data_IF_592895125231
#
_entry.id   IF_592895125231
#
_cell.length_a   1.000
_cell.length_b   1.000
_cell.length_c   1.000
_cell.angle_alpha   90.00
_cell.angle_beta   90.00
_cell.angle_gamma   90.00
#
_symmetry.space_group_name_H-M   'P 1'
#
loop_
_entity.id
_entity.type
_entity.pdbx_description
1 polymer ?
#
# COMPACT_ATOMS: atom_id res chain seq x y z
N UNK A 1 -7.49 18.71 -22.91
CA UNK A 1 -7.40 19.45 -21.59
C UNK A 1 -8.29 20.18 -21.21
N UNK A 2 -9.60 19.82 -21.04
CA UNK A 2 -10.97 20.66 -21.73
C UNK A 2 -11.40 21.35 -20.28
N UNK A 3 -11.79 22.57 -20.54
CA UNK A 3 -13.20 23.36 -20.24
C UNK A 3 -13.04 23.68 -18.62
N UNK A 4 -12.48 22.52 -17.64
CA UNK A 4 -12.79 22.93 -16.53
C UNK A 4 -12.43 24.24 -15.76
N UNK A 5 -11.58 24.54 -15.72
CA UNK A 5 -10.62 26.04 -15.53
C UNK A 5 -10.40 26.72 -16.40
N UNK A 6 -11.00 28.20 -15.97
CA UNK A 6 -10.16 29.44 -16.93
C UNK A 6 -8.98 29.72 -17.02
N UNK A 7 -8.30 30.36 -17.53
CA UNK A 7 -6.59 30.82 -17.53
C UNK A 7 -6.71 31.40 -16.60
N UNK A 8 -7.70 32.23 -16.10
CA UNK A 8 -7.34 33.28 -14.82
C UNK A 8 -6.79 32.08 -13.74
N UNK A 9 -8.20 31.00 -13.81
CA UNK A 9 -8.55 29.96 -12.54
C UNK A 9 -7.01 29.19 -12.31
N UNK A 10 -6.36 28.78 -13.65
CA UNK A 10 -5.08 28.06 -13.75
C UNK A 10 -4.00 29.00 -13.52
N UNK A 11 -3.72 30.16 -13.62
CA UNK A 11 -2.90 30.80 -13.16
C UNK A 11 -2.93 31.47 -11.62
N UNK A 12 -3.99 31.47 -10.89
CA UNK A 12 -4.72 31.45 -9.64
C UNK A 12 -3.74 29.89 -8.93
N UNK A 13 -4.45 29.08 -9.41
CA UNK A 13 -3.91 27.50 -9.11
C UNK A 13 -2.51 27.79 -8.60
N UNK A 14 -1.57 28.48 -10.02
CA UNK A 14 -0.07 28.14 -10.13
C UNK A 14 0.23 29.03 -8.89
N UNK A 15 0.01 30.33 -9.22
CA UNK A 15 0.34 31.43 -7.22
C UNK A 15 0.12 30.77 -6.46
N UNK A 16 -0.27 29.72 -5.98
CA UNK A 16 -0.74 28.79 -5.09
C UNK A 16 -0.14 27.45 -4.65
N UNK A 17 0.80 27.26 -5.66
CA UNK A 17 1.87 26.21 -5.71
C UNK A 17 1.56 24.48 -6.21
N UNK A 18 -0.16 25.15 -7.18
CA UNK A 18 -0.71 24.07 -7.93
C UNK A 18 -0.83 23.82 -9.45
N UNK A 19 -0.72 22.49 -9.71
CA UNK A 19 -0.47 21.77 -10.64
C UNK A 19 -1.57 21.04 -11.24
N UNK A 20 -2.43 21.32 -12.36
CA UNK A 20 -3.09 20.09 -12.86
C UNK A 20 -2.19 19.46 -14.31
N UNK A 21 -2.31 17.83 -14.47
CA UNK A 21 -1.63 17.14 -15.45
C UNK A 21 -2.53 16.23 -15.63
N UNK A 22 -2.59 15.48 -16.75
CA UNK A 22 -3.37 14.17 -17.26
C UNK A 22 -4.55 14.25 -16.05
N UNK A 23 -5.39 14.56 -15.99
CA UNK A 23 -6.76 15.07 -14.76
C UNK A 23 -6.34 14.68 -13.27
N UNK A 24 -4.87 14.87 -12.98
CA UNK A 24 -4.47 14.70 -11.81
C UNK A 24 -4.22 16.28 -10.95
N UNK A 25 -4.31 16.31 -9.64
CA UNK A 25 -3.95 17.87 -8.98
C UNK A 25 -2.53 17.38 -8.63
N UNK A 26 -1.34 18.07 -8.67
CA UNK A 26 -0.34 18.27 -7.99
C UNK A 26 -0.55 19.46 -7.07
N UNK A 27 0.22 19.33 -5.91
CA UNK A 27 0.76 20.38 -4.89
C UNK A 27 1.78 20.46 -4.61
N UNK A 28 1.91 21.68 -3.85
CA UNK A 28 3.58 21.82 -3.69
C UNK A 28 4.77 22.17 -5.07
N UNK A 29 3.61 22.52 -5.79
CA UNK A 29 4.20 22.24 -7.25
C UNK A 29 5.77 23.12 -6.89
N UNK A 30 7.06 22.67 -7.79
CA UNK A 30 8.02 23.00 -7.95
C UNK A 30 7.99 24.29 -9.43
N UNK A 31 9.02 25.53 -9.07
CA UNK A 31 9.27 26.03 -10.60
C UNK A 31 9.65 24.89 -11.78
N UNK A 32 8.90 25.72 -13.03
CA UNK A 32 9.38 24.71 -14.25
C UNK A 32 10.85 24.57 -14.48
N UNK A 33 11.02 23.10 -14.98
CA UNK A 33 12.86 22.90 -15.65
C UNK A 33 12.71 23.85 -16.94
N UNK A 34 13.81 24.60 -16.68
CA UNK A 34 14.87 25.07 -18.37
C UNK A 34 14.68 23.69 -19.15
N UNK A 35 14.93 24.31 -20.67
CA UNK A 35 14.84 23.09 -21.85
C UNK A 35 16.74 23.00 -21.49
N UNK A 36 17.48 23.60 -21.35
CA UNK A 36 18.59 23.58 -21.02
C UNK A 36 19.25 22.25 -19.82
N UNK A 37 17.83 22.06 -19.07
CA UNK A 37 18.21 21.03 -18.06
C UNK A 37 17.83 19.82 -18.36
N UNK A 38 16.19 20.06 -19.49
CA UNK A 38 15.93 19.11 -19.86
C UNK A 38 17.02 18.03 -20.64
N UNK A 39 17.66 18.91 -21.76
CA UNK A 39 18.40 18.39 -22.81
C UNK A 39 19.61 17.76 -22.21
N UNK A 40 20.06 18.23 -20.91
CA UNK A 40 21.24 17.67 -20.02
C UNK A 40 20.94 16.26 -19.33
N UNK A 41 20.12 16.23 -18.88
CA UNK A 41 19.67 14.98 -18.61
C UNK A 41 18.73 13.97 -19.68
N UNK A 42 18.51 14.31 -20.71
CA UNK A 42 18.00 13.36 -22.35
C UNK A 42 19.69 13.25 -22.69
N UNK A 43 20.70 13.74 -22.81
CA UNK A 43 21.83 13.50 -22.95
C UNK A 43 22.67 12.10 -22.04
N UNK A 44 22.09 11.85 -20.73
CA UNK A 44 22.26 11.03 -20.07
C UNK A 44 21.64 9.81 -20.45
N UNK A 45 20.16 10.08 -21.06
CA UNK A 45 19.76 8.66 -20.74
C UNK A 45 19.63 7.33 -22.64
N UNK A 46 19.60 6.78 -22.03
CA UNK A 46 20.14 5.59 -23.36
C UNK A 46 18.92 6.08 -24.65
N UNK A 47 18.34 6.22 -24.41
CA UNK A 47 17.17 7.00 -25.42
C UNK A 47 16.33 8.52 -25.42
N UNK A 48 15.45 8.75 -26.13
CA UNK A 48 15.02 10.46 -25.80
C UNK A 48 13.89 10.27 -24.64
N UNK A 49 13.96 11.68 -24.62
CA UNK A 49 12.65 11.72 -23.05
C UNK A 49 11.33 11.68 -23.78
N UNK A 50 10.37 11.35 -22.70
CA UNK A 50 9.28 10.84 -23.86
C UNK A 50 8.28 12.34 -23.86
N UNK A 51 7.55 12.54 -24.59
CA UNK A 51 6.81 14.33 -24.66
C UNK A 51 6.03 14.22 -23.68
N UNK A 52 5.39 13.56 -22.75
CA UNK A 52 4.51 13.43 -21.69
C UNK A 52 5.47 14.10 -20.34
N UNK A 53 7.10 13.57 -20.36
CA UNK A 53 7.50 13.85 -19.04
C UNK A 53 8.36 15.31 -19.46
N UNK A 54 8.34 16.16 -20.54
CA UNK A 54 9.35 17.13 -21.25
C UNK A 54 8.05 18.02 -20.54
N UNK A 55 6.52 17.27 -20.94
CA UNK A 55 5.75 18.41 -20.46
C UNK A 55 5.18 18.70 -19.13
N UNK A 56 5.46 17.56 -18.59
CA UNK A 56 5.57 17.79 -17.21
C UNK A 56 6.55 18.76 -16.44
N UNK A 57 8.05 18.64 -16.58
CA UNK A 57 8.57 19.81 -16.47
C UNK A 57 8.79 20.60 -16.66
N UNK A 58 8.09 21.09 -17.67
CA UNK A 58 7.65 22.59 -18.60
C UNK A 58 6.63 23.04 -17.96
N UNK A 59 5.99 22.13 -17.10
CA UNK A 59 4.80 22.57 -16.04
C UNK A 59 5.24 22.92 -14.60
N UNK A 60 6.03 21.84 -14.34
CA UNK A 60 6.60 21.82 -12.83
C UNK A 60 7.96 20.74 -12.86
N UNK A 61 9.04 21.22 -12.22
CA UNK A 61 9.87 20.31 -11.95
C UNK A 61 9.84 19.93 -10.71
N UNK A 62 8.91 18.72 -9.64
CA UNK A 62 8.42 18.57 -8.75
C UNK A 62 7.03 18.49 -8.08
N UNK A 63 6.99 18.11 -6.79
CA UNK A 63 5.59 18.57 -5.91
C UNK A 63 5.60 17.42 -5.84
N UNK A 64 3.98 17.15 -4.83
CA UNK A 64 3.20 16.37 -4.07
C UNK A 64 1.96 15.33 -5.15
N UNK A 65 2.12 13.91 -5.06
CA UNK A 65 0.77 13.61 -5.45
C UNK A 65 -0.01 13.03 -3.99
N UNK A 66 -1.40 12.82 -3.74
CA UNK A 66 -1.85 12.55 -2.77
C UNK A 66 -2.81 11.99 -3.36
N UNK A 67 -2.16 10.39 -4.16
CA UNK A 67 -3.57 9.03 -4.48
C UNK A 67 -3.09 7.93 -4.55
N UNK A 68 -4.06 6.87 -4.43
CA UNK A 68 -3.64 5.65 -4.17
C UNK A 68 -3.19 5.36 -5.89
N UNK A 69 -2.33 4.21 -5.60
CA UNK A 69 -1.86 3.17 -6.91
C UNK A 69 -1.70 1.92 -6.30
N UNK A 70 -1.45 0.93 -7.80
CA UNK A 70 -1.72 -0.52 -6.70
C UNK A 70 -1.01 -0.78 -7.96
N UNK A 71 0.17 -2.10 -7.73
CA UNK A 71 0.62 -2.72 -8.60
C UNK A 71 0.68 -4.25 -8.55
N UNK A 72 0.94 -5.38 -9.35
CA UNK A 72 1.09 -6.61 -8.73
C UNK A 72 2.46 -6.95 -9.10
N UNK A 73 3.01 -7.46 -8.22
CA UNK A 73 5.08 -7.88 -8.20
C UNK A 73 5.05 -9.26 -7.65
N UNK A 74 5.14 -9.67 -8.70
CA UNK A 74 5.89 -11.17 -8.04
C UNK A 74 4.55 -12.09 -7.58
N UNK A 75 3.28 -12.29 -8.11
CA UNK A 75 2.00 -11.80 -7.66
C UNK A 75 1.23 -11.75 -6.51
N UNK A 76 2.30 -10.87 -5.80
CA UNK A 76 1.50 -9.98 -4.64
C UNK A 76 0.74 -8.58 -4.90
N UNK A 77 -0.27 -8.51 -4.12
CA UNK A 77 -1.34 -6.91 -4.70
C UNK A 77 -0.54 -6.12 -3.98
N UNK A 78 0.48 -4.92 -4.19
CA UNK A 78 1.52 -4.26 -3.59
C UNK A 78 0.60 -2.76 -4.17
N UNK A 79 0.65 -1.67 -3.17
CA UNK A 79 0.57 -0.43 -2.49
C UNK A 79 1.52 0.17 -3.01
N UNK A 80 1.39 1.02 -3.91
CA UNK A 80 3.17 1.90 -4.56
C UNK A 80 3.15 3.80 -3.79
N UNK A 81 3.64 3.94 -3.01
CA UNK A 81 4.25 5.49 -2.75
C UNK A 81 4.49 5.73 -3.67
N UNK A 82 3.73 6.78 -5.24
CA UNK A 82 4.55 7.85 -5.43
C UNK A 82 3.77 9.15 -4.60
N UNK A 83 4.32 9.68 -3.95
CA UNK A 83 3.84 10.65 -3.22
C UNK A 83 4.56 12.03 -3.57
N UNK A 84 5.61 12.01 -4.57
CA UNK A 84 6.64 12.84 -4.42
C UNK A 84 7.03 12.64 -6.46
N UNK A 85 6.94 13.93 -7.10
CA UNK A 85 7.69 14.33 -8.13
C UNK A 85 9.23 14.71 -8.16
N UNK A 86 9.90 13.87 -8.50
CA UNK A 86 11.37 14.04 -7.89
C UNK A 86 11.91 15.57 -8.91
N UNK A 87 12.77 16.15 -8.14
CA UNK A 87 13.74 17.62 -8.38
C UNK A 87 14.70 18.01 -8.06
N UNK A 88 15.55 18.93 -9.05
CA UNK A 88 16.78 19.23 -8.41
C UNK A 88 16.56 20.08 -7.31
N UNK A 89 17.35 19.85 -6.00
CA UNK A 89 17.17 20.90 -4.75
C UNK A 89 15.72 20.45 -4.00
N UNK A 90 15.63 19.22 -4.07
CA UNK A 90 14.35 18.67 -3.08
C UNK A 90 15.93 18.29 -1.67
N UNK A 91 14.28 19.04 -0.64
CA UNK A 91 15.34 18.62 0.93
C UNK A 91 15.14 17.28 1.48
N UNK A 92 14.35 16.38 0.69
CA UNK A 92 14.77 14.76 0.67
C UNK A 92 15.92 13.89 0.79
N UNK A 93 15.51 12.61 0.79
CA UNK A 93 16.89 11.90 1.16
C UNK A 93 17.65 11.75 -0.27
N UNK A 94 17.16 11.92 -1.13
CA UNK A 94 18.17 12.62 -2.65
C UNK A 94 17.12 13.57 -3.68
N UNK A 95 17.84 14.61 -3.57
CA UNK A 95 17.11 15.30 -5.05
C UNK A 95 17.22 14.71 -6.25
N UNK A 96 16.60 15.24 -7.61
CA UNK A 96 16.60 14.47 -8.73
C UNK A 96 18.22 14.34 -9.24
N UNK A 97 19.00 14.86 -9.10
CA UNK A 97 20.47 14.65 -9.89
C UNK A 97 21.18 13.60 -8.83
N UNK A 98 20.70 13.70 -7.44
CA UNK A 98 21.30 12.89 -6.56
C UNK A 98 20.54 11.15 -6.88
N UNK A 99 19.27 11.21 -7.26
CA UNK A 99 18.83 9.79 -7.70
C UNK A 99 19.77 9.60 -8.84
N UNK A 100 19.52 10.09 -10.16
CA UNK A 100 20.24 10.32 -11.24
C UNK A 100 21.52 9.48 -10.70
N UNK A 101 22.33 10.24 -10.13
CA UNK A 101 23.82 9.96 -9.68
C UNK A 101 24.03 8.27 -9.19
N UNK A 102 22.59 8.10 -8.29
CA UNK A 102 22.78 6.65 -7.29
C UNK A 102 22.41 5.92 -8.87
N UNK A 103 21.42 5.58 -9.69
CA UNK A 103 21.22 4.61 -10.68
C UNK A 103 22.30 4.65 -11.17
N UNK A 104 23.28 5.78 -11.98
CA UNK A 104 24.28 5.56 -12.39
C UNK A 104 25.46 4.46 -11.87
N UNK A 105 25.61 5.00 -10.64
CA UNK A 105 26.29 3.98 -9.67
C UNK A 105 26.06 2.72 -9.67
N UNK A 106 24.40 2.16 -9.59
CA UNK A 106 24.04 0.86 -9.58
C UNK A 106 24.25 0.28 -11.39
N UNK A 107 24.19 0.98 -12.17
CA UNK A 107 24.19 0.56 -13.44
C UNK A 107 25.51 0.00 -13.51
N UNK A 108 26.49 0.83 -13.02
CA UNK A 108 27.78 0.76 -13.34
C UNK A 108 28.45 -0.92 -12.69
N UNK A 109 27.46 -0.71 -11.18
CA UNK A 109 27.88 -1.87 -10.58
C UNK A 109 27.41 -3.20 -11.35
N UNK A 110 26.40 -3.08 -12.04
CA UNK A 110 25.49 -4.42 -12.50
C UNK A 110 26.26 -4.83 -13.62
N UNK A 111 26.78 -3.78 -14.64
CA UNK A 111 27.81 -3.65 -15.19
C UNK A 111 28.80 -5.06 -14.94
N UNK A 112 29.95 -4.08 -14.59
CA UNK A 112 30.85 -4.97 -13.59
C UNK A 112 30.43 -6.35 -13.29
N UNK A 113 29.38 -6.42 -12.26
CA UNK A 113 29.13 -7.78 -12.01
C UNK A 113 28.61 -9.02 -13.05
N UNK A 114 27.97 -8.64 -14.17
CA UNK A 114 27.49 -8.86 -15.42
C UNK A 114 28.74 -9.40 -16.26
N UNK A 115 30.13 -8.93 -15.88
CA UNK A 115 31.23 -9.06 -16.68
C UNK A 115 30.76 -8.14 -18.23
N UNK A 116 29.80 -7.31 -18.29
CA UNK A 116 29.82 -6.13 -19.42
C UNK A 116 30.49 -4.79 -18.96
N UNK A 117 30.55 -4.39 -20.26
CA UNK A 117 30.75 -2.89 -20.34
C UNK A 117 29.49 -1.92 -20.39
N UNK A 118 29.49 -1.32 -19.39
CA UNK A 118 28.18 -0.14 -19.27
C UNK A 118 28.54 0.79 -20.24
N UNK A 119 27.35 1.31 -20.68
CA UNK A 119 27.65 2.21 -21.97
C UNK A 119 27.58 3.98 -21.08
N UNK A 120 27.43 3.97 -20.19
CA UNK A 120 27.42 5.55 -19.39
C UNK A 120 25.80 5.94 -19.78
N UNK A 121 24.85 5.40 -20.41
CA UNK A 121 23.61 5.23 -20.47
C UNK A 121 22.46 4.94 -19.15
N UNK A 122 21.57 5.69 -18.82
CA UNK A 122 20.68 5.51 -17.93
C UNK A 122 19.69 4.63 -18.95
N UNK A 123 18.72 3.33 -18.74
CA UNK A 123 17.88 2.81 -19.19
C UNK A 123 16.50 3.02 -18.15
N UNK A 124 16.58 3.29 -17.11
CA UNK A 124 15.41 3.81 -16.48
C UNK A 124 16.30 5.09 -15.85
N UNK A 125 14.93 6.29 -15.93
CA UNK A 125 15.27 7.41 -15.49
C UNK A 125 14.05 7.61 -14.14
N UNK A 126 14.83 7.53 -13.33
CA UNK A 126 13.55 8.27 -11.94
C UNK A 126 13.09 9.44 -12.22
N UNK A 127 11.34 9.22 -11.85
CA UNK A 127 10.97 10.61 -11.77
C UNK A 127 10.30 11.16 -10.26
N UNK A 128 10.09 9.94 -9.70
CA UNK A 128 9.14 10.25 -8.66
C UNK A 128 9.46 8.82 -7.61
N UNK A 129 8.86 9.15 -6.59
CA UNK A 129 8.74 7.71 -5.53
C UNK A 129 8.51 8.44 -3.88
N UNK A 130 8.29 7.49 -3.17
CA UNK A 130 8.94 8.12 -1.74
C UNK A 130 10.29 7.38 -0.69
N UNK A 131 10.64 8.19 0.22
CA UNK A 131 12.08 7.87 0.43
C UNK A 131 13.04 6.95 0.00
N UNK A 132 13.13 5.46 0.44
CA UNK A 132 14.00 4.88 -0.32
C UNK A 132 13.43 3.52 -1.00
N UNK A 133 12.08 3.10 -0.73
CA UNK A 133 11.05 2.21 -0.32
C UNK A 133 10.58 1.29 -2.13
N UNK A 134 10.32 2.73 -2.74
CA UNK A 134 9.13 2.90 -3.48
C UNK A 134 9.80 3.76 -4.96
N UNK A 135 10.10 3.34 -6.06
CA UNK A 135 10.71 4.20 -7.03
C UNK A 135 9.84 3.83 -7.99
N UNK A 136 9.68 5.25 -9.02
CA UNK A 136 8.70 5.53 -10.03
C UNK A 136 10.01 6.00 -11.26
N UNK A 137 9.52 5.12 -12.41
CA UNK A 137 10.73 5.52 -13.43
C UNK A 137 10.45 5.46 -14.93
N UNK A 138 10.38 6.17 -15.51
CA UNK A 138 10.70 6.37 -16.86
C UNK A 138 11.52 5.32 -18.25
N UNK A 139 11.22 3.92 -18.04
CA UNK A 139 11.89 3.09 -19.22
C UNK A 139 12.36 3.95 -20.86
N UNK A 140 13.72 3.90 -21.26
CA UNK A 140 13.74 5.02 -21.63
C UNK A 140 15.34 3.66 -22.77
N UNK A 141 15.79 2.67 -22.94
CA UNK A 141 15.86 1.39 -23.58
C UNK A 141 15.05 2.06 -25.11
N UNK A 142 15.83 1.71 -26.05
CA UNK A 142 15.40 1.70 -27.12
C UNK A 142 13.74 0.28 -27.25
N UNK A 143 13.06 0.55 -27.89
CA UNK A 143 12.14 -0.83 -28.26
C UNK A 143 10.66 -0.26 -27.70
N UNK A 144 9.45 -1.16 -27.79
CA UNK A 144 8.38 -1.33 -27.60
C UNK A 144 8.13 -0.45 -26.60
N UNK A 145 8.98 -0.66 -25.79
CA UNK A 145 8.54 -0.59 -24.20
C UNK A 145 8.72 0.88 -23.94
N UNK A 146 9.77 1.54 -24.72
CA UNK A 146 10.03 2.88 -24.67
C UNK A 146 8.96 4.02 -24.45
N UNK A 147 9.31 4.69 -23.58
CA UNK A 147 8.53 6.02 -22.68
C UNK A 147 7.49 5.32 -21.32
N UNK A 148 7.69 3.81 -21.25
CA UNK A 148 6.49 2.91 -20.57
C UNK A 148 6.96 3.12 -19.06
N UNK A 149 6.26 3.38 -18.27
CA UNK A 149 5.90 3.96 -16.49
C UNK A 149 6.31 2.41 -15.82
N UNK A 150 7.24 2.55 -15.15
CA UNK A 150 7.80 1.29 -14.26
C UNK A 150 7.86 1.58 -12.73
N UNK A 151 7.36 0.74 -11.94
CA UNK A 151 7.71 0.87 -10.44
C UNK A 151 8.55 -0.31 -10.47
N UNK A 152 9.49 -0.12 -8.95
CA UNK A 152 10.25 -0.48 -8.13
C UNK A 152 9.62 -0.34 -6.77
N UNK A 153 9.82 -1.62 -6.12
CA UNK A 153 9.39 -1.70 -4.76
C UNK A 153 10.44 -2.54 -3.71
N UNK A 154 11.43 -2.36 -2.71
CA UNK A 154 11.83 -3.08 -2.17
C UNK A 154 11.19 -3.98 -1.69
N UNK A 155 12.60 -5.21 -1.51
CA UNK A 155 11.96 -6.20 -0.92
C UNK A 155 11.79 -6.37 0.72
N UNK A 156 11.27 -6.86 1.80
CA UNK A 156 11.38 -6.72 2.96
C UNK A 156 11.16 -7.91 3.67
N UNK A 157 12.49 -8.89 3.53
CA UNK A 157 12.23 -10.45 3.80
C UNK A 157 12.30 -11.05 5.45
N UNK A 158 11.68 -11.64 5.22
CA UNK A 158 10.98 -12.09 7.29
C UNK A 158 10.21 -10.91 7.65
N UNK A 159 9.53 -9.69 6.91
CA UNK A 159 8.24 -9.42 6.66
C UNK A 159 7.22 -10.51 6.08
N UNK A 160 6.18 -11.15 7.28
CA UNK A 160 5.15 -11.54 6.61
C UNK A 160 4.27 -11.08 5.81
N UNK A 161 3.69 -11.70 4.16
CA UNK A 161 3.28 -10.67 3.60
C UNK A 161 3.86 -9.72 2.91
N UNK A 162 4.62 -9.30 3.02
CA UNK A 162 5.36 -8.18 2.31
C UNK A 162 5.88 -9.14 0.93
N UNK A 163 6.50 -8.28 0.26
CA UNK A 163 7.46 -8.43 -0.64
C UNK A 163 8.62 -9.10 -0.45
N UNK A 164 9.29 -10.18 -0.63
CA UNK A 164 10.56 -10.96 0.12
C UNK A 164 11.86 -10.87 -0.37
N UNK A 165 11.64 -10.01 -1.55
CA UNK A 165 12.45 -9.37 -2.65
C UNK A 165 12.09 -8.43 -3.74
N UNK A 166 13.05 -7.55 -4.20
CA UNK A 166 12.97 -6.87 -4.84
C UNK A 166 11.62 -6.26 -5.72
N UNK A 167 10.50 -5.93 -6.22
CA UNK A 167 9.38 -6.43 -7.13
C UNK A 167 9.65 -5.11 -8.35
N UNK A 168 9.80 -5.25 -9.39
CA UNK A 168 9.17 -4.52 -10.89
C UNK A 168 7.89 -4.52 -11.03
N UNK A 169 7.37 -3.54 -11.38
CA UNK A 169 5.89 -3.58 -12.34
C UNK A 169 6.04 -2.35 -13.09
N UNK A 170 5.53 -2.73 -14.24
CA UNK A 170 5.13 -1.87 -15.69
C UNK A 170 3.73 -1.15 -15.06
N UNK A 171 3.61 0.27 -15.12
CA UNK A 171 2.71 0.95 -14.19
C UNK A 171 1.67 1.35 -15.36
N UNK A 172 2.50 1.51 -16.76
CA UNK A 172 1.44 2.13 -18.25
C UNK A 172 2.63 1.90 -19.05
N UNK A 173 1.99 2.19 -20.32
CA UNK A 173 2.64 2.52 -21.26
C UNK A 173 3.51 3.76 -21.20
N UNK A 174 2.69 4.75 -20.61
CA UNK A 174 3.47 6.33 -20.93
C UNK A 174 2.85 6.62 -19.84
N UNK A 175 3.71 7.96 -19.61
CA UNK A 175 2.96 8.95 -18.44
C UNK A 175 1.99 9.18 -18.11
N UNK A 176 1.37 10.12 -19.28
CA UNK A 176 -0.01 10.05 -18.99
C UNK A 176 -0.70 8.74 -18.53
N UNK A 177 -0.65 7.19 -19.29
CA UNK A 177 -1.54 6.24 -18.70
C UNK A 177 -1.52 6.44 -17.23
N UNK A 178 0.21 6.18 -16.52
CA UNK A 178 0.69 6.02 -15.23
C UNK A 178 -0.03 7.31 -14.04
N UNK A 179 -0.27 8.54 -14.58
CA UNK A 179 -1.49 9.54 -13.99
C UNK A 179 -2.35 8.92 -14.16
N UNK A 180 -3.83 8.24 -15.05
CA UNK A 180 -4.51 8.01 -15.06
C UNK A 180 -4.86 6.79 -14.06
N UNK A 181 -3.53 6.20 -13.77
CA UNK A 181 -3.98 4.82 -12.84
C UNK A 181 -3.95 5.14 -11.01
N UNK A 182 -3.30 6.52 -11.04
CA UNK A 182 -3.86 7.52 -9.82
C UNK A 182 -4.87 7.92 -9.18
N UNK A 183 -5.70 7.14 -8.68
CA UNK A 183 -6.73 7.64 -7.92
C UNK A 183 -7.11 7.62 -6.48
N UNK A 184 -8.16 7.93 -5.62
CA UNK A 184 -8.49 8.22 -3.92
C UNK A 184 -9.42 6.85 -4.30
N UNK A 185 -8.86 5.73 -3.46
CA UNK A 185 -9.94 4.30 -2.99
C UNK A 185 -11.18 4.90 -2.07
N UNK A 186 -10.60 5.88 -1.61
CA UNK A 186 -11.71 6.82 0.12
C UNK A 186 -11.85 8.10 -0.23
N UNK A 187 -12.80 8.68 0.03
CA UNK A 187 -13.42 10.28 0.00
C UNK A 187 -12.34 11.16 0.60
N UNK A 188 -11.73 12.26 -0.38
CA UNK A 188 -10.91 13.08 0.86
C UNK A 188 -11.21 13.65 2.07
N UNK A 189 -12.33 13.56 2.03
CA UNK A 189 -12.99 13.94 3.82
C UNK A 189 -12.88 12.61 4.31
N UNK A 190 -12.78 11.86 4.15
CA UNK A 190 -12.21 10.34 5.34
C UNK A 190 -10.86 10.46 5.60
N UNK A 191 -11.16 9.72 7.26
CA UNK A 191 -9.66 9.90 8.00
C UNK A 191 -8.85 9.58 7.70
N UNK A 192 -9.09 8.31 6.83
CA UNK A 192 -7.46 7.26 6.52
C UNK A 192 -7.62 7.69 4.78
N UNK A 193 -8.42 9.17 4.51
CA UNK A 193 -7.93 8.87 2.75
C UNK A 193 -6.32 9.52 2.34
N UNK A 194 -5.65 8.90 1.83
CA UNK A 194 -4.64 9.98 0.79
C UNK A 194 -5.03 11.07 0.65
N UNK A 195 -6.09 11.34 -0.17
CA UNK A 195 -6.42 12.95 -0.21
C UNK A 195 -6.64 13.76 0.98
N UNK A 196 -6.68 13.26 2.26
CA UNK A 196 -6.70 14.25 2.91
C UNK A 196 -5.50 15.22 2.94
N UNK A 197 -4.46 14.83 2.58
CA UNK A 197 -3.39 16.29 2.59
C UNK A 197 -3.65 17.24 1.16
N UNK A 198 -4.18 16.63 0.30
CA UNK A 198 -4.72 18.08 -1.07
C UNK A 198 -5.75 18.85 -0.04
N UNK A 199 -6.44 18.45 0.82
CA UNK A 199 -7.47 18.97 1.58
C UNK A 199 -6.82 20.25 2.66
N UNK A 200 -6.10 20.01 3.25
CA UNK A 200 -5.46 20.36 4.31
C UNK A 200 -4.61 21.29 3.73
N UNK A 201 -3.55 21.30 2.69
CA UNK A 201 -2.74 21.96 1.45
C UNK A 201 -4.07 23.06 1.23
N UNK A 202 -5.59 23.30 0.90
CA UNK A 202 -6.14 23.75 -0.01
C UNK A 202 -6.50 24.87 1.24
N UNK A 203 -7.13 24.12 2.43
CA UNK A 203 -7.36 24.96 4.01
C UNK A 203 -6.27 25.87 3.87
N UNK A 204 -5.04 26.02 4.26
CA UNK A 204 -3.52 26.35 4.51
C UNK A 204 -3.69 27.85 3.48
N UNK A 205 -3.95 27.46 2.16
CA UNK A 205 -4.00 28.25 0.82
C UNK A 205 -5.03 29.15 1.22
N UNK A 206 -6.08 28.68 1.33
CA UNK A 206 -7.45 29.58 1.76
C UNK A 206 -6.86 30.51 3.03
N UNK A 207 -6.63 30.04 3.76
CA UNK A 207 -6.67 30.80 5.48
C UNK A 207 -5.72 31.75 5.80
N UNK A 208 -4.00 31.61 4.93
CA UNK A 208 -3.19 32.30 4.95
C UNK A 208 -2.51 32.52 3.63
N UNK A 209 -2.51 32.00 2.82
CA UNK A 209 -2.13 32.65 1.44
C UNK A 209 -3.04 33.50 0.27
N UNK A 210 -4.35 33.49 0.80
CA UNK A 210 -5.44 34.43 0.37
C UNK A 210 -6.07 33.46 -0.86
N UNK A 211 -5.99 32.59 -0.99
CA UNK A 211 -6.64 31.73 -1.88
C UNK A 211 -8.23 31.70 -1.98
N UNK A 212 -9.25 32.38 -3.13
CA UNK A 212 -10.37 32.05 -3.03
C UNK A 212 -11.09 30.97 -2.46
N UNK A 213 -11.85 30.87 -1.87
CA UNK A 213 -13.08 29.90 -1.25
C UNK A 213 -13.36 29.34 -2.89
N UNK A 214 -13.83 29.40 -3.44
CA UNK A 214 -15.13 29.33 -4.09
C UNK A 214 -13.58 28.50 -5.46
N UNK A 215 -12.14 29.27 -5.64
CA UNK A 215 -11.48 28.19 -6.51
C UNK A 215 -11.15 26.81 -5.87
N UNK A 216 -10.54 27.09 -4.42
CA UNK A 216 -10.52 25.29 -3.45
C UNK A 216 -11.66 24.54 -3.84
N UNK A 217 -12.70 25.43 -3.37
CA UNK A 217 -14.03 24.33 -3.75
C UNK A 217 -13.79 23.93 -4.71
N UNK A 218 -14.06 24.40 -6.11
CA UNK A 218 -13.71 23.74 -7.49
C UNK A 218 -13.13 22.68 -7.93
N UNK A 219 -11.30 23.05 -7.04
CA UNK A 219 -10.06 22.47 -6.88
C UNK A 219 -11.03 20.91 -6.19
N UNK A 220 -11.45 20.74 -5.23
CA UNK A 220 -11.90 19.89 -4.72
C UNK A 220 -13.00 18.82 -5.24
N UNK A 221 -13.91 19.88 -6.10
CA UNK A 221 -14.83 19.04 -6.48
C UNK A 221 -13.89 18.56 -7.91
N UNK A 222 -13.32 19.14 -8.74
CA UNK A 222 -12.17 18.35 -9.70
C UNK A 222 -11.45 17.17 -9.30
N UNK A 223 -10.75 17.39 -8.11
CA UNK A 223 -9.83 16.53 -7.63
C UNK A 223 -10.74 15.09 -6.86
N UNK A 224 -12.41 15.30 -6.39
CA UNK A 224 -12.78 13.96 -6.21
C UNK A 224 -13.60 13.59 -7.22
N UNK A 225 -13.15 13.89 -8.84
CA UNK A 225 -13.08 12.79 -9.58
C UNK A 225 -12.25 11.80 -10.13
N UNK A 226 -11.27 11.79 -9.29
CA UNK A 226 -9.84 10.51 -9.43
C UNK A 226 -10.67 9.62 -8.03
N UNK A 227 -11.66 9.72 -7.47
CA UNK A 227 -12.08 9.13 -6.50
C UNK A 227 -13.10 7.94 -7.60
N UNK A 228 -12.49 6.52 -7.03
CA UNK A 228 -13.22 5.22 -7.91
C UNK A 228 -14.98 4.85 -6.88
N UNK A 229 -15.64 4.50 -8.06
CA UNK A 229 -17.07 3.96 -7.36
C UNK A 229 -16.89 2.64 -7.47
N UNK A 230 -17.12 1.93 -6.38
CA UNK A 230 -17.04 0.68 -6.85
C UNK A 230 -18.78 0.66 -6.38
N UNK A 231 -19.73 1.30 -5.83
CA UNK A 231 -20.59 1.06 -4.85
C UNK A 231 -21.72 1.03 -6.23
N UNK A 232 -21.69 1.54 -7.61
CA UNK A 232 -22.08 2.05 -8.99
C UNK A 232 -22.36 0.19 -9.05
N UNK A 233 -21.20 -0.23 -9.72
CA UNK A 233 -21.07 -1.49 -10.52
C UNK A 233 -21.57 -2.69 -9.84
N UNK A 234 -21.31 -2.32 -8.02
CA UNK A 234 -21.64 -3.58 -7.39
C UNK A 234 -23.56 -3.55 -7.42
N UNK A 235 -24.09 -2.20 -7.49
CA UNK A 235 -25.53 -2.23 -7.66
C UNK A 235 -26.21 -2.81 -9.39
N UNK A 236 -25.19 -2.28 -10.02
CA UNK A 236 -25.49 -2.68 -11.61
C UNK A 236 -24.99 -4.60 -11.32
N UNK A 237 -24.48 -4.93 -10.76
CA UNK A 237 -24.58 -6.45 -10.84
C UNK A 237 -22.61 -6.71 -11.73
N UNK A 238 -22.49 -5.67 -12.34
CA UNK A 238 -21.16 -5.59 -13.24
C UNK A 238 -19.69 -5.90 -12.53
N UNK A 239 -19.88 -5.58 -11.29
CA UNK A 239 -18.61 -5.54 -10.62
C UNK A 239 -17.25 -6.47 -11.05
N UNK A 240 -17.76 -7.67 -11.82
CA UNK A 240 -16.66 -8.90 -11.83
C UNK A 240 -16.30 -8.08 -12.88
N UNK A 241 -17.09 -6.97 -13.91
CA UNK A 241 -15.90 -6.62 -15.12
C UNK A 241 -14.78 -5.68 -14.59
N UNK A 242 -14.33 -5.59 -13.73
CA UNK A 242 -13.20 -4.70 -13.56
C UNK A 242 -13.04 -5.25 -11.34
N UNK A 243 -12.12 -5.93 -11.62
CA UNK A 243 -10.79 -6.51 -10.47
C UNK A 243 -10.85 -5.46 -9.38
N UNK A 244 -10.11 -4.43 -10.01
CA UNK A 244 -9.65 -3.39 -9.59
C UNK A 244 -10.87 -2.85 -8.37
N UNK A 245 -11.83 -2.49 -8.95
CA UNK A 245 -13.26 -2.15 -8.24
C UNK A 245 -14.09 -2.97 -7.13
N UNK A 246 -13.83 -4.64 -7.09
CA UNK A 246 -13.99 -5.77 -6.81
C UNK A 246 -13.19 -5.53 -5.32
N UNK A 247 -11.82 -5.78 -6.04
CA UNK A 247 -10.81 -5.14 -4.80
C UNK A 247 -11.29 -4.27 -3.61
N UNK A 248 -11.42 -3.51 -4.47
CA UNK A 248 -11.60 -2.28 -3.58
C UNK A 248 -12.89 -2.30 -2.37
N UNK A 249 -14.13 -2.88 -3.00
CA UNK A 249 -15.16 -3.17 -2.20
C UNK A 249 -14.91 -4.24 -1.16
N UNK A 250 -13.94 -5.12 -1.63
CA UNK A 250 -13.76 -6.18 -0.64
C UNK A 250 -12.68 -5.59 0.72
N UNK A 251 -11.83 -5.12 0.43
CA UNK A 251 -10.82 -3.97 1.28
C UNK A 251 -12.09 -2.99 2.33
N UNK A 252 -12.94 -2.75 1.97
CA UNK A 252 -14.10 -1.64 2.29
C UNK A 252 -14.53 -2.99 3.32
N UNK A 253 -15.14 -3.70 3.01
CA UNK A 253 -15.93 -5.08 3.56
C UNK A 253 -14.91 -5.14 4.52
N UNK A 254 -13.66 -5.67 4.48
CA UNK A 254 -12.69 -6.38 5.68
C UNK A 254 -12.68 -4.86 6.81
N UNK A 255 -12.49 -3.92 6.36
CA UNK A 255 -12.08 -3.10 7.23
C UNK A 255 -13.00 -2.44 7.91
N UNK A 256 -14.31 -2.73 7.40
CA UNK A 256 -15.58 -2.28 8.10
C UNK A 256 -15.98 -3.84 8.87
N UNK A 257 -15.55 -4.78 9.40
CA UNK A 257 -16.11 -6.24 9.39
C UNK A 257 -17.59 -6.35 8.75
N UNK A 258 -17.96 -6.16 7.53
CA UNK A 258 -19.20 -6.55 6.89
C UNK A 258 -19.23 -7.71 6.13
N UNK A 259 -19.63 -8.65 6.88
CA UNK A 259 -20.07 -10.20 6.74
C UNK A 259 -20.96 -9.93 5.29
N UNK A 260 -21.90 -8.93 5.47
CA UNK A 260 -23.26 -9.32 4.28
C UNK A 260 -23.15 -8.45 2.96
N UNK A 261 -21.53 -7.37 3.04
CA UNK A 261 -21.01 -6.50 2.02
C UNK A 261 -20.05 -8.14 1.14
N UNK A 262 -19.30 -9.34 1.89
CA UNK A 262 -18.50 -10.25 1.08
C UNK A 262 -19.39 -11.03 0.49
N UNK A 263 -20.93 -11.14 1.37
CA UNK A 263 -21.61 -12.54 0.94
C UNK A 263 -22.06 -11.46 -0.43
N UNK A 264 -22.27 -10.56 -0.87
CA UNK A 264 -22.85 -9.54 -1.85
C UNK A 264 -22.00 -9.88 -2.95
N UNK A 265 -20.53 -9.64 -2.80
CA UNK A 265 -20.03 -9.55 -3.71
C UNK A 265 -19.13 -11.20 -3.89
N UNK A 266 -19.62 -12.39 -3.00
CA UNK A 266 -19.35 -13.48 -3.75
C UNK A 266 -20.82 -14.19 -4.57
N UNK A 267 -21.94 -13.74 -4.05
CA UNK A 267 -23.18 -13.98 -5.03
C UNK A 267 -22.75 -13.30 -6.54
N UNK A 268 -21.86 -12.48 -6.63
CA UNK A 268 -21.72 -12.00 -7.92
C UNK A 268 -20.19 -12.43 -8.70
N UNK A 269 -20.35 -13.44 -7.97
CA UNK A 269 -18.91 -14.73 -8.31
C UNK A 269 -17.04 -14.13 -8.51
N UNK A 270 -17.24 -13.45 -7.28
CA UNK A 270 -15.94 -12.98 -6.85
C UNK A 270 -15.18 -14.40 -6.27
N UNK A 271 -14.26 -14.61 -6.72
CA UNK A 271 -13.37 -15.27 -6.07
C UNK A 271 -12.41 -14.72 -5.06
N UNK A 272 -12.31 -15.78 -4.17
CA UNK A 272 -11.17 -15.03 -3.04
C UNK A 272 -9.91 -15.83 -2.88
N UNK A 273 -9.19 -16.43 -3.99
CA UNK A 273 -8.06 -17.38 -3.80
C UNK A 273 -6.87 -16.31 -4.63
N UNK A 274 -7.06 -15.02 -4.67
CA UNK A 274 -6.35 -14.21 -5.68
C UNK A 274 -5.96 -13.52 -3.90
N UNK A 275 -4.22 -12.78 -3.92
CA UNK A 275 -3.56 -12.17 -3.27
C UNK A 275 -4.43 -10.55 -2.62
N UNK A 276 -5.38 -10.04 -1.90
CA UNK A 276 -5.67 -8.95 -1.45
C UNK A 276 -4.27 -7.49 -1.03
N UNK A 277 -3.62 -8.27 -0.39
CA UNK A 277 -2.55 -7.21 0.19
C UNK A 277 -1.19 -7.78 0.69
N UNK A 278 0.07 -7.62 -0.49
CA UNK A 278 1.11 -8.31 -0.31
C UNK A 278 0.65 -9.69 -1.25
N UNK A 279 1.09 -10.35 -0.20
CA UNK A 279 0.89 -12.14 -0.86
C UNK A 279 -0.27 -12.14 0.04
N UNK A 280 -1.04 -11.91 0.81
CA UNK A 280 -1.84 -12.30 2.10
C UNK A 280 -3.53 -12.17 1.21
N UNK A 281 -3.87 -13.25 1.36
CA UNK A 281 -5.68 -13.42 1.03
C UNK A 281 -6.39 -12.81 1.48
N UNK A 282 -7.41 -12.49 1.19
CA UNK A 282 -8.66 -11.69 1.58
C UNK A 282 -9.27 -12.45 3.03
N UNK A 283 -9.12 -13.60 3.31
CA UNK A 283 -9.06 -14.08 4.71
C UNK A 283 -8.02 -14.01 5.66
N UNK A 284 -7.01 -14.21 5.59
CA UNK A 284 -5.49 -13.48 6.07
C UNK A 284 -5.75 -12.17 6.28
N UNK A 285 -5.88 -11.41 5.70
CA UNK A 285 -6.45 -9.84 5.62
C UNK A 285 -7.57 -9.74 7.18
N UNK A 286 -8.78 -10.43 6.61
CA UNK A 286 -9.20 -10.40 7.94
C UNK A 286 -9.82 -10.79 9.46
N UNK A 287 -8.45 -12.08 9.56
CA UNK A 287 -8.32 -12.12 10.28
C UNK A 287 -7.35 -11.39 11.13
N UNK A 288 -6.14 -10.78 10.54
CA UNK A 288 -5.12 -10.17 10.93
C UNK A 288 -5.98 -8.60 11.22
N UNK A 289 -7.16 -8.21 10.34
CA UNK A 289 -8.08 -6.84 11.34
C UNK A 289 -9.15 -7.38 12.30
N UNK A 290 -9.43 -8.84 12.56
CA UNK A 290 -10.01 -9.09 13.49
C UNK A 290 -11.74 -9.03 13.14
N UNK A 291 -11.89 -8.59 11.79
CA UNK A 291 -13.07 -8.76 10.74
C UNK A 291 -13.28 -10.18 11.28
N UNK A 292 -14.30 -10.79 12.14
CA UNK A 292 -14.99 -12.00 12.45
C UNK A 292 -15.99 -12.36 11.34
N UNK A 293 -16.90 -10.87 11.09
CA UNK A 293 -18.23 -11.35 10.50
C UNK A 293 -17.60 -11.54 8.94
N UNK A 294 -16.75 -10.31 8.57
CA UNK A 294 -16.29 -11.10 7.08
C UNK A 294 -15.62 -12.15 6.95
N UNK A 295 -14.62 -12.57 8.20
CA UNK A 295 -14.07 -13.87 8.10
C UNK A 295 -15.04 -15.30 7.48
N UNK A 296 -16.09 -14.77 8.57
CA UNK A 296 -16.94 -16.39 8.82
C UNK A 296 -17.99 -15.88 7.11
N UNK A 297 -18.11 -14.56 6.50
CA UNK A 297 -18.59 -14.68 5.61
C UNK A 297 -17.63 -15.00 3.68
N UNK A 298 -16.29 -14.66 4.57
CA UNK A 298 -15.66 -15.24 3.43
C UNK A 298 -15.25 -16.99 3.05
N UNK A 299 -15.58 -17.36 4.70
CA UNK A 299 -15.64 -19.43 4.70
C UNK A 299 -17.44 -19.94 4.29
N UNK A 300 -18.21 -19.46 4.60
CA UNK A 300 -19.32 -19.37 3.73
C UNK A 300 -18.87 -19.39 2.52
N UNK A 301 -18.57 -18.61 1.88
CA UNK A 301 -18.18 -18.42 0.05
C UNK A 301 -16.86 -19.12 -0.36
N UNK A 302 -16.22 -19.89 0.71
CA UNK A 302 -15.42 -21.00 0.34
C UNK A 302 -13.98 -20.09 -0.27
N UNK A 303 -13.49 -19.26 0.24
CA UNK A 303 -12.51 -18.44 0.66
C UNK A 303 -11.22 -19.62 1.10
N UNK A 304 -9.71 -19.43 0.38
CA UNK A 304 -9.10 -20.84 0.68
C UNK A 304 -8.52 -20.61 2.26
N UNK A 305 -8.04 -21.55 3.00
CA UNK A 305 -7.18 -21.26 4.64
C UNK A 305 -6.03 -21.45 4.21
N UNK A 306 -5.01 -20.89 4.83
CA UNK A 306 -4.13 -20.96 4.96
C UNK A 306 -3.55 -21.29 6.23
N UNK A 307 -2.68 -22.61 6.42
CA UNK A 307 -2.41 -23.41 7.27
C UNK A 307 -1.58 -22.64 8.19
N UNK A 308 -1.87 -21.11 8.40
CA UNK A 308 -1.05 -20.33 9.30
C UNK A 308 -1.80 -19.85 9.96
N UNK A 309 -3.71 -19.57 9.81
CA UNK A 309 -4.75 -18.80 9.97
C UNK A 309 -4.79 -18.94 11.30
N UNK A 310 -4.59 -19.71 12.24
CA UNK A 310 -4.44 -19.07 13.64
C UNK A 310 -3.51 -18.52 14.01
N UNK A 311 -2.36 -18.31 13.03
CA UNK A 311 -1.28 -17.22 14.29
C UNK A 311 -2.15 -15.87 13.64
N UNK A 312 -2.53 -15.61 13.02
CA UNK A 312 -3.22 -14.32 12.89
C UNK A 312 -4.29 -13.73 13.77
N UNK A 313 -4.28 -14.43 14.63
CA UNK A 313 -5.29 -14.05 16.41
C UNK A 313 -4.34 -12.93 16.93
N UNK A 314 -5.06 -11.59 16.96
CA UNK A 314 -4.56 -10.58 18.25
C UNK A 314 -5.79 -10.22 18.99
N UNK A 315 -6.83 -10.74 19.21
CA UNK A 315 -8.00 -10.31 19.57
C UNK A 315 -8.58 -12.04 20.06
N UNK A 316 -9.59 -11.89 20.72
CA UNK A 316 -10.21 -13.23 21.38
C UNK A 316 -11.00 -13.55 20.17
N UNK A 317 -11.03 -14.82 19.65
CA UNK A 317 -11.35 -15.33 18.39
C UNK A 317 -13.06 -15.92 18.79
N UNK A 318 -13.93 -15.75 18.03
CA UNK A 318 -14.73 -16.90 18.20
C UNK A 318 -14.83 -18.47 17.93
N UNK A 319 -15.25 -18.97 19.01
CA UNK A 319 -14.84 -20.29 18.88
C UNK A 319 -15.80 -21.56 17.32
N UNK A 320 -16.20 -20.34 16.82
CA UNK A 320 -17.18 -21.18 15.49
C UNK A 320 -16.45 -20.90 14.36
N UNK A 321 -15.43 -19.56 14.75
CA UNK A 321 -14.65 -19.51 13.32
C UNK A 321 -13.40 -20.27 13.28
N UNK A 322 -12.63 -20.69 15.23
CA UNK A 322 -11.35 -21.26 14.83
C UNK A 322 -11.96 -23.05 14.38
N UNK A 323 -13.16 -23.54 14.88
CA UNK A 323 -13.50 -24.54 14.38
C UNK A 323 -13.69 -24.75 12.66
N UNK A 324 -14.27 -23.65 12.35
CA UNK A 324 -14.54 -23.70 10.42
C UNK A 324 -13.01 -23.56 10.23
N UNK A 325 -11.96 -22.67 10.73
CA UNK A 325 -10.52 -22.49 9.88
C UNK A 325 -9.56 -24.48 10.26
N UNK A 326 -9.86 -25.04 11.36
CA UNK A 326 -9.91 -25.94 11.63
C UNK A 326 -10.24 -27.56 10.65
N UNK A 327 -11.55 -27.24 10.39
CA UNK A 327 -12.16 -28.27 9.58
C UNK A 327 -11.87 -27.95 8.14
N UNK A 328 -11.14 -26.40 7.81
CA UNK A 328 -10.51 -26.10 6.27
C UNK A 328 -8.93 -26.07 5.77
N UNK A 329 -8.45 -27.10 7.35
CA UNK A 329 -6.87 -26.81 6.59
C UNK A 329 -6.00 -26.18 7.61
N UNK A 330 -6.17 -25.22 8.52
CA UNK A 330 -5.66 -24.31 9.42
C UNK A 330 -4.67 -25.64 10.22
N UNK A 331 -3.70 -25.32 10.76
CA UNK A 331 -2.57 -26.18 11.29
C UNK A 331 -2.87 -25.80 12.63
N UNK A 332 -3.50 -27.49 13.79
CA UNK A 332 -3.67 -26.93 14.82
C UNK A 332 -1.89 -27.48 14.98
N UNK A 333 -1.51 -26.44 15.99
CA UNK A 333 -0.29 -26.41 16.33
C UNK A 333 -0.22 -25.83 17.62
N UNK A 334 1.27 -25.81 18.15
CA UNK A 334 1.48 -24.88 19.55
C UNK A 334 1.41 -23.44 19.59
N UNK A 335 1.83 -23.27 18.53
CA UNK A 335 1.47 -21.27 18.54
C UNK A 335 0.46 -20.73 18.34
N UNK A 336 -0.77 -21.55 17.81
CA UNK A 336 -2.11 -21.14 17.49
C UNK A 336 -2.73 -21.42 18.77
N UNK A 337 -2.03 -22.40 19.47
CA UNK A 337 -2.57 -22.61 20.89
C UNK A 337 -2.50 -21.55 21.38
N UNK A 338 -0.99 -21.04 21.96
CA UNK A 338 -0.34 -20.37 22.41
C UNK A 338 -0.98 -18.80 22.21
N UNK A 339 -1.39 -18.57 20.71
CA UNK A 339 -1.93 -17.07 20.07
C UNK A 339 -3.55 -16.64 21.15
N UNK A 340 -4.27 -18.06 20.71
CA UNK A 340 -5.64 -17.83 21.46
C UNK A 340 -5.79 -17.86 23.33
N UNK A 341 -4.49 -18.46 23.96
CA UNK A 341 -4.49 -18.49 25.42
C UNK A 341 -4.17 -16.83 24.99
N UNK A 342 -3.00 -16.34 25.05
CA UNK A 342 -2.66 -15.24 25.14
C UNK A 342 -3.76 -14.12 24.76
N UNK A 343 -4.99 -14.60 23.69
CA UNK A 343 -5.66 -13.33 23.37
C UNK A 343 -7.18 -13.71 24.19
N UNK A 344 -6.94 -14.66 25.80
CA UNK A 344 -7.97 -14.66 26.70
C UNK A 344 -8.73 -15.76 26.09
N UNK A 345 -8.69 -16.47 25.00
CA UNK A 345 -9.39 -17.60 24.43
C UNK A 345 -9.27 -19.32 24.71
N UNK A 346 -9.09 -19.53 26.43
CA UNK A 346 -8.73 -20.92 26.64
C UNK A 346 -9.97 -21.75 26.38
N UNK A 347 -10.86 -21.73 26.30
CA UNK A 347 -11.91 -22.93 25.63
C UNK A 347 -11.74 -23.01 24.17
N UNK A 348 -11.21 -21.72 23.24
CA UNK A 348 -10.78 -22.32 21.73
C UNK A 348 -9.34 -22.79 21.83
N UNK A 349 -8.59 -22.51 22.65
CA UNK A 349 -7.42 -22.80 22.84
C UNK A 349 -7.00 -24.51 23.17
N UNK A 350 -8.03 -24.70 23.87
CA UNK A 350 -8.56 -26.50 24.15
C UNK A 350 -9.22 -27.15 22.76
N UNK A 351 -9.84 -26.51 21.93
CA UNK A 351 -10.72 -27.24 20.40
C UNK A 351 -9.31 -27.16 19.58
N UNK A 352 -8.10 -25.92 19.42
CA UNK A 352 -7.28 -26.36 18.92
C UNK A 352 -6.60 -27.35 19.28
N UNK A 353 -6.17 -27.42 20.66
CA UNK A 353 -5.46 -28.77 21.17
C UNK A 353 -5.99 -30.07 20.40
N UNK A 354 -7.70 -29.99 20.69
CA UNK A 354 -8.31 -31.36 20.71
C UNK A 354 -8.24 -31.59 19.08
N UNK A 355 -7.75 -30.86 17.86
CA UNK A 355 -7.84 -31.25 16.79
C UNK A 355 -6.17 -31.17 16.68
N UNK A 356 -5.29 -31.32 17.23
CA UNK A 356 -4.08 -31.26 17.17
C UNK A 356 -3.87 -32.84 17.04
N UNK A 357 -2.32 -33.14 16.57
CA UNK A 357 -2.20 -34.44 16.76
C UNK A 357 -1.03 -34.54 18.00
N UNK A 358 -0.20 -35.61 17.89
CA UNK A 358 1.15 -35.56 19.33
C UNK A 358 1.99 -34.89 18.93
N UNK A 359 2.34 -34.37 20.02
CA UNK A 359 3.69 -33.48 20.18
C UNK A 359 2.96 -31.76 20.61
N UNK A 360 2.12 -31.26 19.89
CA UNK A 360 0.73 -30.13 20.13
C UNK A 360 1.15 -29.69 21.91
N UNK A 361 0.99 -30.09 22.60
CA UNK A 361 1.72 -30.00 23.79
C UNK A 361 2.68 -29.56 24.51
N UNK A 362 3.84 -30.13 23.80
CA UNK A 362 5.10 -29.76 24.03
C UNK A 362 5.69 -28.28 23.08
N UNK A 363 4.89 -28.76 21.84
CA UNK A 363 5.11 -27.29 20.98
C UNK A 363 4.17 -26.05 21.34
N UNK A 364 3.46 -26.37 22.01
CA UNK A 364 2.86 -25.18 22.92
C UNK A 364 3.81 -25.07 24.01
N UNK A 365 4.57 -25.46 24.72
CA UNK A 365 5.04 -25.29 26.17
C UNK A 365 6.04 -24.20 25.38
N UNK A 366 6.76 -24.68 24.18
CA UNK A 366 7.96 -23.69 23.94
C UNK A 366 7.49 -22.78 22.72
N UNK A 367 6.14 -22.51 22.15
CA UNK A 367 5.49 -21.24 21.66
C UNK A 367 4.92 -20.38 22.55
N UNK A 368 4.31 -20.88 24.16
CA UNK A 368 4.47 -20.40 25.39
C UNK A 368 5.53 -19.50 25.80
N UNK A 369 6.59 -20.67 25.87
CA UNK A 369 7.55 -19.53 26.69
C UNK A 369 8.52 -18.20 26.23
N UNK A 370 8.41 -18.69 24.83
CA UNK A 370 9.30 -17.96 23.88
C UNK A 370 8.00 -16.36 23.84
N UNK A 371 7.24 -17.08 23.58
CA UNK A 371 5.38 -15.33 24.13
C UNK A 371 5.94 -14.90 25.01
N UNK A 372 6.08 -15.64 26.22
CA UNK A 372 6.18 -14.92 27.48
C UNK A 372 7.13 -14.13 27.83
N UNK A 373 8.26 -14.70 27.40
CA UNK A 373 9.60 -13.92 27.64
C UNK A 373 9.72 -12.15 26.68
N UNK A 374 9.30 -12.81 25.47
CA UNK A 374 8.60 -11.28 24.27
C UNK A 374 7.83 -9.78 24.85
N UNK A 375 6.64 -10.74 25.89
CA UNK A 375 5.86 -9.82 26.08
C UNK A 375 6.19 -9.24 27.56
N UNK A 376 6.80 -10.21 28.21
CA UNK A 376 7.47 -9.66 29.78
C UNK A 376 8.60 -8.58 29.35
N UNK A 377 9.63 -8.58 28.19
CA UNK A 377 10.03 -7.67 28.09
C UNK A 377 9.74 -6.56 27.24
N UNK A 378 8.97 -6.70 26.50
CA UNK A 378 8.06 -5.54 26.20
C UNK A 378 7.24 -4.76 26.92
N UNK A 379 6.66 -5.35 28.11
CA UNK A 379 5.82 -4.86 29.24
C UNK A 379 7.28 -3.78 29.96
N UNK A 380 8.32 -4.86 30.62
CA UNK A 380 9.57 -3.65 31.00
C UNK A 380 9.85 -2.80 30.22
N UNK A 381 9.62 -2.47 28.98
CA UNK A 381 10.68 -1.49 27.82
C UNK A 381 9.48 -0.27 27.94
N UNK A 382 8.24 -0.86 27.61
CA UNK A 382 6.66 -0.03 27.89
C UNK A 382 6.92 0.49 29.38
N UNK A 383 7.13 0.11 30.08
CA UNK A 383 6.81 0.83 31.80
C UNK A 383 7.63 1.66 31.72
N UNK A 384 8.85 1.19 31.56
CA UNK A 384 10.44 2.05 31.11
C UNK A 384 10.62 3.19 30.28
N UNK A 385 9.29 3.31 29.40
CA UNK A 385 9.16 4.67 28.68
C UNK A 385 10.07 4.46 27.25
N UNK A 386 10.22 3.30 27.34
CA UNK A 386 11.79 2.63 26.47
C UNK A 386 11.07 2.20 24.89
N UNK A 387 9.38 2.03 24.74
CA UNK A 387 8.78 1.36 23.72
C UNK A 387 7.65 2.03 23.95
N UNK A 388 6.63 2.41 22.77
CA UNK A 388 5.40 2.30 22.46
C UNK A 388 5.34 1.35 22.00
N UNK A 389 4.24 0.54 22.63
CA UNK A 389 3.55 -0.93 22.10
C UNK A 389 2.07 -0.52 21.93
N UNK A 390 1.46 -1.13 21.13
CA UNK A 390 -0.03 -0.69 20.33
C UNK A 390 -0.94 -1.63 21.81
N UNK A 391 -0.86 -2.51 22.66
CA UNK A 391 -1.30 -2.81 23.36
C UNK A 391 -1.30 -2.05 25.26
N UNK A 392 -0.46 -1.20 25.13
CA UNK A 392 0.06 -0.26 26.51
C UNK A 392 0.59 -1.00 27.52
N UNK A 393 1.07 -0.95 28.48
CA UNK A 393 1.51 -2.16 29.38
C UNK A 393 0.35 -3.08 30.24
N UNK A 394 -1.22 -2.73 30.47
CA UNK A 394 -2.11 -3.28 30.27
C UNK A 394 -2.34 -4.16 29.52
N UNK A 395 -1.70 -4.40 28.60
CA UNK A 395 -2.62 -5.34 27.74
C UNK A 395 -1.41 -6.48 27.93
N UNK A 396 -0.07 -5.94 27.75
CA UNK A 396 0.81 -6.63 27.74
C UNK A 396 1.05 -7.61 29.16
N UNK A 397 0.53 -6.97 30.24
CA UNK A 397 0.13 -7.59 31.58
C UNK A 397 -0.92 -8.55 31.04
N UNK A 398 -1.51 -8.27 30.61
CA UNK A 398 -3.29 -9.54 30.71
C UNK A 398 -2.99 -10.41 29.60
N UNK A 399 -2.06 -10.30 28.55
CA UNK A 399 -1.17 -11.63 27.75
C UNK A 399 -0.28 -12.21 28.71
N UNK A 400 0.37 -11.85 29.41
CA UNK A 400 1.52 -12.55 30.24
C UNK A 400 0.32 -13.37 31.43
N UNK A 401 -0.41 -12.99 31.90
CA UNK A 401 -1.26 -13.40 33.18
C UNK A 401 -2.23 -14.63 32.24
N UNK A 402 -2.50 -14.87 31.04
CA UNK A 402 -3.14 -15.71 30.33
C UNK A 402 -2.77 -16.65 29.66
N UNK A 403 -0.98 -16.45 29.50
CA UNK A 403 -0.36 -17.23 29.20
C UNK A 403 -0.02 -17.85 30.71
N UNK A 404 0.62 -17.83 31.84
CA UNK A 404 0.60 -18.22 33.20
C UNK A 404 -0.34 -18.93 33.53
N UNK A 405 -1.77 -18.73 33.51
CA UNK A 405 -2.65 -19.31 34.02
C UNK A 405 -3.54 -20.20 33.35
N UNK A 406 -3.33 -20.41 32.26
CA UNK A 406 -3.66 -21.91 31.57
C UNK A 406 -2.33 -22.99 31.71
N UNK A 407 -3.12 -24.20 31.86
CA UNK A 407 -2.28 -25.43 31.74
C UNK A 407 -2.97 -26.42 30.82
N UNK A 408 -2.38 -26.82 30.06
CA UNK A 408 -3.04 -28.05 28.96
C UNK A 408 -3.40 -29.29 29.58
#
# INVERSE_FOLDING_TARGET
MGDDFSANEIQSLRQHGIALFADRVLIEVQPPMSEARIDQIEAICAGPLPQALRELWRLTAGGELAYDLHAQMDGNEEALSWSELFYDGSDQYRDLAGWIEHEQECAEEAAEESGDAWDGKLRYLPIGGFEYCDRIYVYLAPGAQAGGIVAWKQGLPGWTHALQQDGIATIADDLRGAFAELCLEEDPEGPDSTGIRVLEYLDERVADHGMPQALADKLTAFYRRALVDWRGPLAAGTLAQSPRLANLALRHALANDDGALVAQLAAQGMGFGQPLRGSATALDVALMQHAYAAAQALLRAGAPVSADALHRFDRQPPAALVAQLLARGARADGLGVARCVACGAPDVARLVVAAGGEGVAAAYAEARDAMLARYEEDLRRVRAGKLGHYLGADGLAERVANLRAFVL
#
